data_IF_758673497888
#
_entry.id   IF_758673497888
#
_cell.length_a   1.000
_cell.length_b   1.000
_cell.length_c   1.000
_cell.angle_alpha   90.00
_cell.angle_beta   90.00
_cell.angle_gamma   90.00
#
_symmetry.space_group_name_H-M   'P 1'
#
loop_
_entity.id
_entity.type
_entity.pdbx_description
1 polymer ?
#
# COMPACT_ATOMS: atom_id res chain seq x y z
N UNK A 1 -23.74 -15.30 -20.16
CA UNK A 1 -25.66 -14.95 -20.29
C UNK A 1 -25.64 -14.91 -18.63
N UNK A 2 -25.63 -13.84 -18.22
CA UNK A 2 -26.78 -13.05 -16.80
C UNK A 2 -27.66 -12.89 -16.58
N UNK A 3 -28.11 -13.77 -16.47
CA UNK A 3 -29.46 -14.11 -15.77
C UNK A 3 -30.11 -13.40 -14.79
N UNK A 4 -29.17 -12.86 -13.72
CA UNK A 4 -28.95 -12.60 -12.50
C UNK A 4 -28.97 -10.57 -12.74
N UNK A 5 -30.79 -10.28 -11.52
CA UNK A 5 -30.81 -8.56 -11.76
C UNK A 5 -29.69 -8.02 -10.70
N UNK A 6 -28.78 -8.89 -10.23
CA UNK A 6 -27.78 -8.60 -9.22
C UNK A 6 -26.86 -8.17 -10.37
N UNK A 7 -26.30 -6.37 -10.11
CA UNK A 7 -25.21 -5.67 -10.28
C UNK A 7 -23.73 -6.33 -9.79
N UNK A 8 -22.89 -6.54 -10.60
CA UNK A 8 -21.18 -6.98 -10.52
C UNK A 8 -20.84 -5.96 -11.21
N UNK A 9 -19.46 -6.02 -10.21
CA UNK A 9 -18.02 -4.95 -10.85
C UNK A 9 -17.33 -5.52 -10.57
N UNK A 10 -16.09 -5.47 -11.69
CA UNK A 10 -14.74 -6.05 -11.49
C UNK A 10 -13.61 -5.65 -10.80
N UNK A 11 -13.26 -5.86 -9.52
CA UNK A 11 -12.71 -5.66 -8.67
C UNK A 11 -11.37 -5.10 -8.92
N UNK A 12 -11.32 -3.77 -8.63
CA UNK A 12 -9.85 -3.03 -8.59
C UNK A 12 -8.85 -2.55 -7.80
N UNK A 13 -9.23 -3.14 -6.62
CA UNK A 13 -8.57 -2.95 -5.54
C UNK A 13 -9.07 -3.75 -4.00
N UNK A 14 -8.13 -4.51 -3.33
CA UNK A 14 -8.81 -5.12 -2.24
C UNK A 14 -9.38 -4.69 -1.01
N UNK A 15 -8.90 -3.04 -1.14
CA UNK A 15 -9.11 -2.59 0.16
C UNK A 15 -10.62 -2.91 0.64
N UNK A 16 -11.28 -2.50 0.25
CA UNK A 16 -12.92 -2.49 1.21
C UNK A 16 -13.19 -3.67 1.29
N UNK A 17 -12.66 -4.95 0.57
CA UNK A 17 -12.89 -6.46 1.27
C UNK A 17 -12.17 -6.32 2.85
N UNK A 18 -11.11 -5.93 2.78
CA UNK A 18 -10.28 -5.78 4.26
C UNK A 18 -11.06 -5.25 5.62
N UNK A 19 -11.78 -3.91 4.82
CA UNK A 19 -12.89 -3.63 5.70
C UNK A 19 -13.31 -4.44 6.27
N UNK A 20 -14.44 -4.71 5.33
CA UNK A 20 -15.53 -5.26 5.66
C UNK A 20 -14.86 -6.92 6.30
N UNK A 21 -13.98 -7.53 6.02
CA UNK A 21 -13.52 -8.41 7.30
C UNK A 21 -13.30 -7.65 8.77
N UNK A 22 -12.67 -6.68 8.70
CA UNK A 22 -12.27 -6.08 9.96
C UNK A 22 -13.68 -5.48 10.33
N UNK A 23 -14.63 -5.25 10.13
CA UNK A 23 -16.34 -4.86 10.26
C UNK A 23 -16.89 -5.92 10.88
N UNK A 24 -16.62 -7.17 10.41
CA UNK A 24 -17.11 -8.58 10.78
C UNK A 24 -17.84 -8.76 11.69
N UNK A 25 -16.99 -8.49 12.96
CA UNK A 25 -17.79 -8.49 14.61
C UNK A 25 -17.00 -6.89 15.10
N UNK A 26 -17.49 -7.16 16.30
CA UNK A 26 -16.93 -5.60 17.18
C UNK A 26 -15.34 -6.14 17.62
N UNK A 27 -14.56 -4.90 16.88
CA UNK A 27 -13.16 -5.18 17.53
C UNK A 27 -12.86 -3.68 18.30
N UNK A 28 -11.82 -4.04 19.41
CA UNK A 28 -11.46 -3.60 20.30
C UNK A 28 -10.00 -3.19 20.19
N UNK A 29 -9.64 -1.92 20.97
CA UNK A 29 -8.16 -1.55 20.70
C UNK A 29 -7.17 -2.56 21.03
N UNK A 30 -7.32 -3.72 21.81
CA UNK A 30 -6.46 -4.69 21.77
C UNK A 30 -6.70 -5.84 20.98
N UNK A 31 -7.60 -5.78 19.60
CA UNK A 31 -7.63 -6.60 18.83
C UNK A 31 -6.18 -5.98 17.51
N UNK A 32 -5.87 -4.27 17.84
CA UNK A 32 -5.23 -4.04 17.17
C UNK A 32 -4.04 -4.05 17.35
N UNK A 33 -2.56 -4.05 16.42
CA UNK A 33 -2.85 -4.24 14.76
C UNK A 33 -3.43 -5.18 14.43
N UNK A 34 -4.54 -4.87 13.55
CA UNK A 34 -5.06 -5.91 12.94
C UNK A 34 -4.07 -6.26 11.45
N UNK A 35 -3.79 -7.08 11.01
CA UNK A 35 -2.77 -7.21 9.60
C UNK A 35 -3.59 -8.67 8.39
N UNK A 36 -3.91 -8.35 7.69
CA UNK A 36 -4.89 -8.37 6.77
C UNK A 36 -3.94 -8.95 5.49
N UNK A 37 -3.82 -10.19 4.86
CA UNK A 37 -2.78 -9.99 3.58
C UNK A 37 -3.37 -11.34 2.72
N UNK A 38 -3.28 -10.88 1.26
CA UNK A 38 -3.71 -11.68 0.28
C UNK A 38 -2.99 -11.58 -0.85
N UNK A 39 -3.06 -12.60 -1.72
CA UNK A 39 -2.43 -12.36 -3.12
C UNK A 39 -4.24 -11.78 -3.86
N UNK A 40 -3.96 -10.81 -4.33
CA UNK A 40 -5.69 -10.28 -4.15
C UNK A 40 -5.28 -9.69 -5.93
N UNK A 41 -6.19 -10.54 -7.10
CA UNK A 41 -6.39 -10.41 -8.30
C UNK A 41 -6.95 -9.09 -8.47
N UNK A 42 -6.45 -8.00 -9.17
CA UNK A 42 -6.81 -7.00 -9.47
C UNK A 42 -7.04 -6.58 -10.91
N UNK A 43 -8.41 -5.82 -11.33
CA UNK A 43 -8.51 -5.57 -12.87
C UNK A 43 -8.44 -4.47 -12.46
N UNK A 44 -7.61 -3.13 -13.48
CA UNK A 44 -8.12 -2.03 -13.40
C UNK A 44 -8.06 -0.94 -14.96
N UNK A 45 -9.10 -0.33 -15.99
CA UNK A 45 -9.07 0.01 -16.60
C UNK A 45 -8.02 1.07 -17.32
N UNK A 46 -6.86 0.49 -17.39
CA UNK A 46 -5.20 0.98 -17.92
C UNK A 46 -5.44 1.76 -19.09
N UNK A 47 -5.16 3.00 -19.19
CA UNK A 47 -4.91 3.25 -21.40
C UNK A 47 -4.25 2.37 -22.02
N UNK A 48 -4.86 1.92 -22.81
CA UNK A 48 -3.75 0.89 -23.76
C UNK A 48 -2.33 1.63 -24.44
N UNK A 49 -1.95 3.06 -23.89
CA UNK A 49 -0.64 3.89 -24.33
C UNK A 49 0.07 3.34 -23.52
N UNK A 50 -0.37 3.12 -22.04
CA UNK A 50 0.61 2.61 -21.23
C UNK A 50 0.69 1.47 -20.29
N UNK A 51 0.12 0.11 -21.51
CA UNK A 51 0.58 -1.23 -21.32
C UNK A 51 1.90 -1.25 -22.00
N UNK A 52 2.51 -1.95 -21.11
CA UNK A 52 3.89 -2.27 -21.46
C UNK A 52 4.45 -3.83 -21.06
N UNK A 53 4.46 -5.24 -22.01
CA UNK A 53 4.09 -6.25 -21.35
C UNK A 53 3.68 -6.84 -20.27
N UNK A 54 4.31 -7.49 -19.47
CA UNK A 54 3.78 -8.06 -18.07
C UNK A 54 4.38 -7.01 -17.35
N UNK A 55 5.23 -5.67 -17.22
CA UNK A 55 5.19 -4.66 -16.51
C UNK A 55 4.34 -3.78 -16.12
N UNK A 56 3.27 -3.79 -16.69
CA UNK A 56 2.30 -2.79 -16.78
C UNK A 56 0.85 -3.56 -17.56
N UNK A 57 0.19 -4.24 -17.09
CA UNK A 57 -1.19 -5.12 -16.91
C UNK A 57 -2.32 -4.44 -16.80
N UNK A 58 -3.69 -4.99 -17.54
CA UNK A 58 -4.80 -4.77 -16.44
C UNK A 58 -5.39 -5.77 -15.90
N UNK A 59 -5.00 -6.98 -15.45
CA UNK A 59 -5.05 -8.03 -14.56
C UNK A 59 -4.37 -8.58 -14.08
N UNK A 60 -3.53 -8.51 -12.79
CA UNK A 60 -2.21 -8.95 -12.01
C UNK A 60 -3.02 -8.91 -10.81
N UNK A 61 -2.08 -9.79 -10.21
CA UNK A 61 -2.04 -10.27 -8.71
C UNK A 61 -0.93 -9.14 -7.97
N UNK A 62 -1.48 -8.68 -6.75
CA UNK A 62 -0.70 -8.17 -5.87
C UNK A 62 -0.75 -9.30 -4.26
N UNK A 63 0.60 -9.14 -3.68
CA UNK A 63 0.56 -9.11 -2.51
C UNK A 63 0.34 -8.26 -1.37
N UNK A 64 -1.06 -8.07 -1.72
CA UNK A 64 -1.47 -6.85 -0.84
C UNK A 64 -1.92 -7.19 0.34
N UNK A 65 -1.85 -6.28 1.26
CA UNK A 65 -2.28 -6.21 2.57
C UNK A 65 -2.39 -5.07 3.27
N UNK A 66 -3.43 -5.38 4.32
CA UNK A 66 -3.91 -4.22 5.12
C UNK A 66 -3.82 -4.15 6.33
N UNK A 67 -2.84 -3.61 7.06
CA UNK A 67 -2.75 -2.91 8.62
C UNK A 67 -3.61 -2.12 9.05
N UNK A 68 -5.00 -2.80 9.88
CA UNK A 68 -5.71 -1.58 10.74
C UNK A 68 -5.22 -1.29 11.89
N UNK A 69 -5.05 -0.35 12.22
CA UNK A 69 -4.00 0.26 13.26
C UNK A 69 -4.54 1.56 14.35
N UNK A 70 -4.00 2.10 15.44
CA UNK A 70 -4.62 3.20 15.88
C UNK A 70 -3.25 3.92 15.46
N UNK A 71 -3.28 5.37 15.92
CA UNK A 71 -2.88 6.19 14.89
C UNK A 71 -1.45 5.90 16.02
N UNK A 72 -1.16 5.84 17.55
CA UNK A 72 0.53 5.33 18.08
C UNK A 72 1.21 4.32 17.31
N UNK A 73 0.21 3.35 16.51
CA UNK A 73 0.96 2.40 16.38
C UNK A 73 1.56 2.51 14.48
N UNK A 74 1.84 3.23 13.83
CA UNK A 74 1.62 3.88 12.90
C UNK A 74 3.31 3.61 12.73
N UNK A 75 4.15 4.18 13.18
CA UNK A 75 5.36 4.47 12.81
C UNK A 75 5.92 3.33 13.28
N UNK A 76 5.59 2.41 14.29
CA UNK A 76 6.09 0.63 14.50
C UNK A 76 5.95 -0.31 13.27
N UNK A 77 4.42 0.13 13.18
CA UNK A 77 4.07 -0.47 11.44
C UNK A 77 4.36 -0.58 10.50
N UNK A 78 4.96 0.62 10.06
CA UNK A 78 5.26 1.39 9.55
C UNK A 78 6.93 0.89 8.97
N UNK A 79 7.62 1.16 9.86
CA UNK A 79 9.12 0.43 10.29
C UNK A 79 9.47 -0.90 10.56
N UNK A 80 8.50 -1.64 10.90
CA UNK A 80 8.05 -3.07 10.91
C UNK A 80 8.32 -3.48 8.97
N UNK A 81 7.41 -2.80 8.22
CA UNK A 81 7.16 -3.09 7.23
C UNK A 81 8.68 -2.76 6.22
N UNK A 82 8.99 -1.36 6.47
CA UNK A 82 10.21 -1.06 5.66
C UNK A 82 11.38 -2.67 5.92
N UNK A 83 11.64 -2.82 7.12
CA UNK A 83 12.85 -3.46 7.45
C UNK A 83 12.12 -4.69 6.79
N UNK A 84 11.39 -5.45 6.96
CA UNK A 84 10.35 -6.45 6.00
C UNK A 84 10.61 -6.43 4.30
N UNK A 85 10.13 -5.81 4.11
CA UNK A 85 10.65 -5.04 2.62
C UNK A 85 12.37 -5.24 1.97
N UNK A 86 13.07 -4.81 2.82
CA UNK A 86 14.62 -4.69 2.65
C UNK A 86 14.94 -6.08 2.63
N UNK A 87 14.59 -7.26 3.60
CA UNK A 87 15.13 -8.02 3.55
C UNK A 87 14.54 -9.30 2.76
N UNK A 88 13.33 -9.43 2.02
CA UNK A 88 12.95 -9.75 0.78
C UNK A 88 13.78 -9.13 0.02
N UNK A 89 13.91 -7.54 -0.47
CA UNK A 89 14.86 -7.52 -1.76
C UNK A 89 16.26 -8.11 -1.56
N UNK A 90 16.84 -7.75 -0.43
CA UNK A 90 18.21 -8.39 -0.62
C UNK A 90 17.95 -10.14 -0.31
N UNK A 91 16.82 -10.63 -0.52
CA UNK A 91 17.05 -12.30 -0.38
C UNK A 91 17.18 -12.54 -1.93
N UNK A 92 16.43 -12.04 -2.94
CA UNK A 92 16.33 -11.83 -3.94
C UNK A 92 17.10 -10.83 -4.89
N UNK A 93 18.26 -10.32 -4.43
CA UNK A 93 19.46 -9.92 -4.81
C UNK A 93 19.38 -7.89 -5.27
N UNK A 94 18.41 -7.78 -4.77
CA UNK A 94 17.92 -6.46 -5.08
C UNK A 94 18.43 -5.29 -4.06
N UNK A 95 18.93 -5.22 -3.21
CA UNK A 95 20.00 -4.71 -2.33
C UNK A 95 20.34 -3.36 -2.53
N UNK A 96 21.00 -3.02 -3.52
CA UNK A 96 21.55 -2.30 -4.31
C UNK A 96 20.75 -1.80 -5.36
N UNK A 97 19.87 -1.99 -5.96
CA UNK A 97 19.05 -1.42 -6.87
C UNK A 97 17.74 -0.65 -6.07
N UNK A 98 17.17 -0.73 -5.01
CA UNK A 98 16.57 0.15 -3.94
C UNK A 98 16.58 1.45 -4.07
N UNK A 99 15.76 1.97 -4.44
CA UNK A 99 15.30 3.92 -4.28
C UNK A 99 13.89 3.70 -3.48
N UNK A 100 14.33 4.62 -2.74
CA UNK A 100 12.78 4.89 -1.72
C UNK A 100 12.76 6.19 -1.69
N UNK A 101 11.21 6.42 -1.94
CA UNK A 101 10.72 8.00 -2.21
C UNK A 101 9.35 8.14 -1.48
N UNK A 102 9.14 9.64 -0.97
CA UNK A 102 8.19 9.74 0.33
C UNK A 102 7.00 10.57 -0.77
N UNK A 103 6.35 10.40 -1.28
CA UNK A 103 5.33 11.21 -2.32
C UNK A 103 4.33 11.89 -0.99
N UNK A 104 4.03 13.04 -1.20
CA UNK A 104 3.60 13.89 -0.29
C UNK A 104 2.49 14.29 -0.94
N UNK A 105 1.53 15.29 -0.78
CA UNK A 105 0.15 15.63 -0.78
C UNK A 105 0.40 16.26 -2.27
N UNK A 106 -1.42 15.62 -3.33
CA UNK A 106 -1.25 16.00 -3.95
C UNK A 106 -1.89 17.80 -4.13
N UNK A 107 -2.40 18.40 -5.18
CA UNK A 107 -3.20 19.43 -5.32
C UNK A 107 -4.60 19.19 -5.20
N UNK A 108 -5.17 17.95 -5.72
CA UNK A 108 -6.29 17.20 -6.04
C UNK A 108 -6.22 16.66 -4.48
N UNK A 109 -6.60 16.89 -3.73
CA UNK A 109 -6.74 15.72 -2.18
C UNK A 109 -7.94 15.71 -1.31
N UNK A 110 -7.94 14.15 -0.80
CA UNK A 110 -9.12 14.53 0.33
C UNK A 110 -8.37 14.47 1.77
N UNK A 111 -9.51 15.28 2.59
CA UNK A 111 -8.91 15.73 4.00
C UNK A 111 -8.35 17.07 4.31
N UNK A 112 -7.63 17.74 5.49
CA UNK A 112 -7.25 18.64 5.68
C UNK A 112 -5.81 18.72 6.08
N UNK A 113 -5.35 19.65 5.57
CA UNK A 113 -3.71 19.47 5.27
C UNK A 113 -2.40 19.55 6.79
N UNK A 114 -3.69 19.56 7.67
CA UNK A 114 -2.46 19.37 9.24
C UNK A 114 -2.57 17.45 9.36
N UNK A 115 -3.79 17.10 8.74
CA UNK A 115 -3.46 15.32 9.18
C UNK A 115 -2.75 14.89 7.53
N UNK A 116 -2.32 15.53 6.79
CA UNK A 116 -1.45 15.20 5.73
C UNK A 116 -0.08 15.54 6.07
N UNK A 117 0.31 16.99 7.13
CA UNK A 117 1.64 16.80 6.95
C UNK A 117 2.23 16.08 8.31
N UNK A 118 1.18 15.60 9.47
CA UNK A 118 1.53 14.44 10.25
C UNK A 118 1.60 13.52 10.11
N UNK A 119 0.67 12.70 8.78
CA UNK A 119 0.79 11.64 8.30
C UNK A 119 1.92 11.39 7.57
N UNK A 120 2.61 12.55 6.99
CA UNK A 120 3.89 12.58 5.59
C UNK A 120 5.27 12.45 7.13
N UNK A 121 4.80 13.29 8.16
CA UNK A 121 6.09 13.07 9.04
C UNK A 121 6.49 11.92 9.84
N UNK A 122 5.39 11.20 9.97
CA UNK A 122 5.01 10.05 10.71
C UNK A 122 6.14 8.93 9.59
N UNK A 123 5.31 8.71 8.51
CA UNK A 123 6.18 7.82 7.53
C UNK A 123 7.76 8.46 6.97
N UNK A 124 7.56 9.60 7.43
CA UNK A 124 9.27 9.92 7.32
C UNK A 124 9.97 9.32 7.69
N UNK A 125 9.92 9.43 9.65
CA UNK A 125 10.30 9.50 10.79
C UNK A 125 10.70 7.68 10.69
N UNK A 126 9.35 6.95 10.36
CA UNK A 126 9.40 5.56 10.41
C UNK A 126 10.41 5.12 9.19
N UNK A 127 10.47 6.03 8.42
CA UNK A 127 11.48 5.11 6.88
C UNK A 127 12.85 5.10 7.67
N UNK A 128 12.97 6.80 8.33
CA UNK A 128 14.66 6.62 9.18
C UNK A 128 14.79 6.01 10.36
N UNK A 129 13.97 5.68 10.89
CA UNK A 129 14.06 4.65 11.67
C UNK A 129 13.97 3.20 11.61
N UNK A 130 14.00 2.48 10.13
CA UNK A 130 14.20 1.78 9.75
C UNK A 130 15.51 1.65 9.03
N UNK A 131 16.17 2.31 9.62
CA UNK A 131 17.85 2.60 8.41
C UNK A 131 17.99 2.88 6.91
N UNK A 132 16.60 3.66 6.32
CA UNK A 132 16.54 4.37 5.05
C UNK A 132 16.66 5.20 4.87
N UNK A 133 17.36 5.99 3.97
CA UNK A 133 17.00 7.30 2.94
C UNK A 133 15.93 7.68 2.45
N UNK A 134 15.12 8.68 2.17
CA UNK A 134 14.45 8.49 1.16
C UNK A 134 14.66 9.80 0.18
N UNK A 135 14.03 10.22 -0.92
CA UNK A 135 13.81 11.40 -1.54
C UNK A 135 12.42 11.92 -1.49
N UNK A 136 11.88 12.89 -1.68
CA UNK A 136 10.98 13.66 -1.53
C UNK A 136 10.37 13.86 -3.01
N UNK A 137 8.98 13.11 -2.84
CA UNK A 137 7.76 13.53 -4.37
C UNK A 137 7.18 14.29 -3.95
N UNK A 138 7.49 15.62 -4.09
CA UNK A 138 6.41 16.62 -4.11
C UNK A 138 5.17 16.17 -5.15
N UNK A 139 3.76 16.55 -4.29
CA UNK A 139 2.51 16.48 -5.53
C UNK A 139 2.09 14.99 -5.78
N UNK A 140 2.88 13.70 -5.38
CA UNK A 140 2.83 12.32 -6.08
C UNK A 140 2.21 11.57 -5.06
N UNK A 141 1.46 11.88 -4.03
CA UNK A 141 0.45 11.11 -3.09
C UNK A 141 -0.66 10.87 -4.02
N UNK A 142 -1.09 9.70 -3.01
CA UNK A 142 -2.60 8.74 -3.57
C UNK A 142 -3.24 10.68 -2.80
N UNK A 143 -4.46 10.18 -3.69
CA UNK A 143 -5.66 11.17 -3.52
C UNK A 143 -5.87 11.76 -1.79
N UNK A 144 -6.01 10.50 -1.33
CA UNK A 144 -6.27 10.03 0.20
C UNK A 144 -5.16 9.63 1.49
N UNK A 145 -4.04 9.79 0.65
CA UNK A 145 -2.80 9.87 1.75
C UNK A 145 -1.26 9.67 0.97
N UNK A 146 -0.49 10.23 1.82
CA UNK A 146 1.04 10.24 1.71
C UNK A 146 1.23 8.45 1.71
N UNK A 147 2.18 8.32 0.88
CA UNK A 147 2.89 6.76 0.40
C UNK A 147 4.60 7.16 0.52
N UNK A 148 5.07 5.81 0.93
CA UNK A 148 6.59 5.03 0.61
C UNK A 148 6.52 4.55 -0.60
N UNK A 149 7.30 4.86 -1.31
CA UNK A 149 7.27 3.99 -3.08
C UNK A 149 8.58 3.13 -2.83
N UNK A 150 8.72 2.10 -3.39
CA UNK A 150 10.33 1.58 -3.22
C UNK A 150 10.17 0.96 -4.73
N UNK A 151 11.08 1.54 -5.39
CA UNK A 151 11.56 1.13 -7.31
C UNK A 151 12.89 0.67 -6.79
N UNK A 152 12.34 -0.33 -8.03
CA UNK A 152 13.41 -1.01 -8.32
C UNK A 152 13.89 -0.65 -10.18
N UNK A 153 15.15 -0.66 -10.34
CA UNK A 153 15.43 -0.36 -11.80
C UNK A 153 15.64 -2.00 -12.82
N UNK A 154 15.22 -1.69 -13.81
CA UNK A 154 15.52 -3.01 -14.66
C UNK A 154 16.49 -2.82 -15.66
N UNK A 155 16.95 -4.02 -16.31
CA UNK A 155 18.03 -3.90 -16.73
C UNK A 155 18.74 -2.87 -17.30
N UNK A 156 17.85 -1.81 -18.15
CA UNK A 156 17.65 -1.18 -19.41
C UNK A 156 17.44 0.20 -18.56
N UNK A 157 18.05 0.42 -16.95
CA UNK A 157 17.52 1.26 -16.13
C UNK A 157 16.26 1.95 -16.32
N UNK A 158 15.01 1.57 -16.65
CA UNK A 158 13.83 2.37 -16.52
C UNK A 158 13.34 1.96 -15.03
N UNK A 159 13.06 3.03 -13.75
CA UNK A 159 11.96 3.17 -12.92
C UNK A 159 10.69 2.45 -12.74
N UNK A 160 10.67 1.56 -11.92
CA UNK A 160 9.41 0.37 -11.65
C UNK A 160 9.29 0.18 -10.17
N UNK A 161 7.64 1.15 -9.62
CA UNK A 161 7.29 1.24 -8.51
C UNK A 161 6.80 -0.30 -8.17
N UNK A 162 7.40 -1.38 -7.35
CA UNK A 162 7.05 -2.73 -7.15
C UNK A 162 6.86 -2.32 -5.14
N UNK A 163 7.43 -2.13 -4.11
CA UNK A 163 6.78 -1.99 -2.93
C UNK A 163 6.08 -0.70 -3.06
N UNK A 164 5.46 -0.76 -1.82
CA UNK A 164 4.71 0.57 -1.56
C UNK A 164 4.27 0.24 0.07
N UNK A 165 3.79 1.47 1.06
CA UNK A 165 2.96 1.60 1.64
C UNK A 165 2.30 3.07 2.04
N UNK A 166 1.09 3.12 2.39
CA UNK A 166 0.11 4.22 2.67
C UNK A 166 -0.41 4.00 3.39
N UNK A 167 -0.66 5.24 4.08
CA UNK A 167 -0.90 5.94 5.57
C UNK A 167 -2.90 6.36 4.63
N UNK A 168 -3.77 5.70 5.15
CA UNK A 168 -5.30 6.47 5.09
C UNK A 168 -5.74 6.34 6.23
N UNK A 169 -6.61 7.27 6.33
CA UNK A 169 -7.59 7.70 7.65
C UNK A 169 -8.84 7.97 6.92
N UNK A 170 -8.83 7.97 5.01
CA UNK A 170 -10.22 8.16 4.82
C UNK A 170 -11.25 7.41 4.50
N UNK A 171 -10.42 5.98 4.03
CA UNK A 171 -11.39 4.59 3.75
C UNK A 171 -12.18 4.23 4.85
N UNK A 172 -11.54 4.14 6.09
CA UNK A 172 -11.81 3.82 7.14
C UNK A 172 -13.30 4.72 7.92
N UNK A 173 -13.26 5.78 7.57
CA UNK A 173 -13.81 7.00 8.26
C UNK A 173 -15.63 6.95 7.93
N UNK A 174 -15.75 7.76 8.82
CA UNK A 174 -17.53 7.60 8.58
C UNK A 174 -18.19 8.17 7.76
N UNK A 175 -17.54 8.46 6.88
CA UNK A 175 -17.97 8.98 5.78
C UNK A 175 -17.58 8.47 4.32
N UNK A 176 -17.39 7.50 4.55
CA UNK A 176 -16.60 6.22 3.72
C UNK A 176 -17.32 5.00 3.90
N UNK A 177 -16.18 4.28 4.91
CA UNK A 177 -16.97 2.46 5.25
C UNK A 177 -17.17 2.37 6.62
N UNK A 178 -17.01 3.68 7.14
CA UNK A 178 -17.18 3.33 8.62
C UNK A 178 -16.79 2.30 9.76
N UNK A 179 -15.74 1.98 9.54
CA UNK A 179 -14.71 1.18 10.08
C UNK A 179 -14.64 1.43 11.77
N UNK A 180 -15.26 0.91 12.65
CA UNK A 180 -14.83 1.42 14.25
C UNK A 180 -14.34 0.09 14.88
N UNK A 181 -13.58 0.68 16.15
CA UNK A 181 -13.41 -0.66 17.03
C UNK A 181 -13.79 0.38 18.59
N UNK A 182 -13.34 -0.10 19.16
CA UNK A 182 -13.95 0.18 21.26
C UNK A 182 -12.01 0.20 21.17
N UNK A 183 -11.84 2.18 22.18
CA UNK A 183 -11.07 2.62 22.34
C UNK A 183 -11.26 2.05 24.06
N UNK A 184 -9.72 2.19 24.97
CA UNK A 184 -9.48 1.90 25.95
C UNK A 184 -10.67 2.93 27.06
N UNK A 185 -11.30 4.53 26.31
CA UNK A 185 -12.47 4.49 26.87
C UNK A 185 -13.73 4.67 26.98
N UNK A 186 -14.02 2.81 26.58
CA UNK A 186 -15.03 2.65 25.78
C UNK A 186 -16.19 3.25 24.83
N UNK A 187 -15.21 4.49 23.98
CA UNK A 187 -15.97 5.07 22.86
C UNK A 187 -15.38 4.39 21.77
N UNK A 188 -16.43 4.43 20.62
CA UNK A 188 -15.98 4.57 18.59
C UNK A 188 -15.14 5.53 18.86
N UNK A 189 -13.99 4.59 18.01
CA UNK A 189 -12.95 5.31 17.44
C UNK A 189 -12.92 4.67 15.52
N UNK A 190 -12.38 5.67 15.04
CA UNK A 190 -12.32 5.52 13.65
C UNK A 190 -10.64 4.76 13.33
N UNK A 191 -10.27 3.76 13.21
CA UNK A 191 -8.88 3.54 12.72
C UNK A 191 -7.91 4.17 11.53
N UNK A 192 -6.78 3.87 11.90
CA UNK A 192 -6.03 4.19 10.45
C UNK A 192 -5.66 2.95 9.64
N UNK A 193 -5.93 3.25 8.48
CA UNK A 193 -5.39 1.82 7.20
C UNK A 193 -4.17 2.32 6.51
N UNK A 194 -2.97 1.08 6.47
CA UNK A 194 -1.92 1.16 6.15
C UNK A 194 -2.00 0.24 5.01
N UNK A 195 -2.27 0.39 3.65
CA UNK A 195 -2.16 -0.22 2.70
C UNK A 195 -0.79 -0.46 2.33
N UNK A 196 -0.35 -1.62 2.07
CA UNK A 196 1.08 -2.10 1.76
C UNK A 196 1.10 -3.64 0.79
N UNK A 197 2.00 -3.53 -0.28
CA UNK A 197 2.24 -4.74 -0.82
C UNK A 197 4.34 -4.02 -0.64
N UNK A 198 4.63 -5.51 -0.66
CA UNK A 198 6.50 -5.81 -0.67
C UNK A 198 6.71 -6.06 -2.09
N UNK A 199 6.17 -6.46 -3.00
CA UNK A 199 6.78 -7.05 -4.39
C UNK A 199 5.37 -6.13 -5.57
N UNK A 200 4.37 -5.96 -4.73
CA UNK A 200 3.86 -5.30 -5.76
C UNK A 200 2.92 -5.87 -6.56
N UNK A 201 3.03 -5.33 -7.95
CA UNK A 201 2.34 -6.88 -8.86
C UNK A 201 3.18 -7.73 -9.46
N UNK A 202 2.56 -9.08 -9.11
CA UNK A 202 3.60 -10.20 -8.93
C UNK A 202 4.39 -10.09 -10.71
N UNK A 203 3.60 -9.91 -11.59
CA UNK A 203 3.83 -10.13 -12.74
C UNK A 203 4.91 -8.72 -13.11
N UNK A 204 4.78 -8.22 -12.83
CA UNK A 204 5.93 -6.90 -13.01
C UNK A 204 6.94 -7.31 -12.17
N UNK A 205 7.17 -7.49 -10.97
CA UNK A 205 8.22 -8.31 -10.26
C UNK A 205 8.92 -9.60 -10.49
N UNK A 206 8.01 -10.37 -10.77
CA UNK A 206 8.56 -11.52 -12.13
C UNK A 206 9.31 -10.72 -12.90
N UNK A 207 8.62 -9.97 -14.15
CA UNK A 207 9.60 -9.60 -15.20
C UNK A 207 10.44 -9.11 -14.57
N UNK A 208 11.01 -8.04 -13.75
CA UNK A 208 12.17 -7.34 -13.48
C UNK A 208 13.40 -8.58 -13.13
N UNK A 209 12.96 -9.24 -11.74
CA UNK A 209 13.60 -10.31 -11.46
C UNK A 209 13.79 -11.65 -12.94
N UNK A 210 13.38 -11.84 -13.66
CA UNK A 210 13.75 -12.66 -15.02
C UNK A 210 14.92 -11.67 -15.90
N UNK A 211 14.74 -10.40 -16.35
CA UNK A 211 15.61 -9.70 -16.32
C UNK A 211 16.62 -9.86 -15.62
N UNK A 212 16.85 -9.30 -14.48
CA UNK A 212 17.93 -9.43 -13.82
C UNK A 212 19.00 -10.59 -13.55
N UNK A 213 18.33 -11.59 -13.63
CA UNK A 213 18.97 -12.90 -13.39
C UNK A 213 18.99 -13.57 -14.85
N UNK A 214 18.96 -12.95 -15.90
CA UNK A 214 18.29 -13.36 -17.78
C UNK A 214 18.19 -14.64 -17.58
N UNK A 215 17.04 -15.14 -16.51
CA UNK A 215 16.08 -16.34 -17.30
C UNK A 215 16.47 -17.58 -15.79
N UNK A 216 17.93 -17.12 -15.27
CA UNK A 216 18.50 -18.46 -14.14
C UNK A 216 17.96 -18.06 -12.98
N UNK A 217 16.87 -18.74 -12.57
CA UNK A 217 16.47 -18.68 -11.15
C UNK A 217 16.16 -19.90 -10.41
#
# INVERSE_FOLDING_TARGET
LFRSKRIFAIKPMNCPGALEIFKSRIRSYKDLPLRLAEFGHCVRNEPSGTLHGIMRVRGFVQDDAHIICTEEQIEAEVAKFCRLLVDVYKDFGFDKNLQVRLSTMPDDHVGDEATWQHAEAALGAACKSAGLEYELQPKEGAFYGPKLEFKLYDTLGREWQCGTIQLDYQLPSAERLDATYIGADNQKHHPVMLHRAVLGSLERFMGILIENFAGAL
#
